data_IF_205304129282
#
_entry.id   IF_205304129282
#
_cell.length_a   1.000
_cell.length_b   1.000
_cell.length_c   1.000
_cell.angle_alpha   90.00
_cell.angle_beta   90.00
_cell.angle_gamma   90.00
#
_symmetry.space_group_name_H-M   'P 1'
#
loop_
_entity.id
_entity.type
_entity.pdbx_description
1 polymer ?
#
# COMPACT_ATOMS: atom_id res chain seq x y z
N UNK A 1 18.61 4.49 -32.32
CA UNK A 1 17.74 3.20 -31.37
C UNK A 1 16.47 3.83 -31.35
N UNK A 2 15.39 2.56 -31.28
CA UNK A 2 14.09 2.71 -31.45
C UNK A 2 13.89 2.70 -29.88
N UNK A 3 13.11 4.05 -29.43
CA UNK A 3 12.79 3.51 -27.82
C UNK A 3 11.37 2.54 -27.46
N UNK A 4 11.96 1.84 -26.70
CA UNK A 4 10.76 0.94 -26.13
C UNK A 4 10.28 1.50 -25.43
N UNK A 5 8.94 1.41 -25.41
CA UNK A 5 7.46 2.04 -24.23
C UNK A 5 7.16 1.00 -23.45
N UNK A 6 6.87 1.57 -21.97
CA UNK A 6 5.76 0.45 -21.50
C UNK A 6 4.76 1.05 -21.52
N UNK A 7 3.96 0.39 -21.16
CA UNK A 7 2.23 0.03 -21.13
C UNK A 7 2.12 1.37 -20.15
N UNK A 8 2.41 1.95 -19.64
CA UNK A 8 1.80 2.38 -18.36
C UNK A 8 1.28 4.13 -19.03
N UNK A 9 0.26 4.70 -18.50
CA UNK A 9 -0.15 5.99 -18.94
C UNK A 9 -0.61 6.62 -17.34
N UNK A 10 -0.02 7.88 -17.33
CA UNK A 10 -0.37 8.63 -16.20
C UNK A 10 -1.37 9.61 -16.60
N UNK A 11 -1.98 9.79 -15.19
CA UNK A 11 -2.93 11.54 -15.35
C UNK A 11 -3.12 11.88 -14.10
N UNK A 12 -3.58 12.83 -14.09
CA UNK A 12 -4.07 13.82 -12.90
C UNK A 12 -5.41 14.03 -13.11
N UNK A 13 -6.05 13.89 -11.37
CA UNK A 13 -7.65 14.18 -11.46
C UNK A 13 -7.61 15.26 -10.01
N UNK A 14 -8.87 15.51 -10.02
CA UNK A 14 -9.60 16.83 -8.62
C UNK A 14 -10.74 15.40 -8.54
N UNK A 15 -10.13 15.15 -7.06
CA UNK A 15 -11.06 14.43 -6.15
C UNK A 15 -11.29 15.01 -5.31
N UNK A 16 -12.64 15.14 -4.70
CA UNK A 16 -12.87 16.16 -3.76
C UNK A 16 -12.68 14.90 -2.36
N UNK A 17 -12.77 15.07 -1.72
CA UNK A 17 -12.31 14.24 0.02
C UNK A 17 -12.63 14.81 1.16
N UNK A 18 -13.64 14.37 1.90
CA UNK A 18 -14.33 15.24 3.03
C UNK A 18 -14.34 16.67 2.68
N UNK A 19 -14.76 16.94 1.31
CA UNK A 19 -15.17 18.39 0.78
C UNK A 19 -13.92 19.58 0.37
N UNK A 20 -12.79 18.48 0.93
CA UNK A 20 -11.89 19.12 0.11
C UNK A 20 -11.22 18.85 -1.25
N UNK A 21 -11.12 20.02 -1.91
CA UNK A 21 -10.55 19.25 -3.36
C UNK A 21 -8.98 19.03 -3.41
N UNK A 22 -8.88 18.00 -3.77
CA UNK A 22 -7.12 17.52 -4.39
C UNK A 22 -6.64 17.39 -5.70
N UNK A 23 -5.73 17.43 -5.86
CA UNK A 23 -5.19 16.83 -7.31
C UNK A 23 -4.50 15.45 -6.99
N UNK A 24 -4.84 14.74 -7.50
CA UNK A 24 -4.06 13.39 -7.20
C UNK A 24 -4.19 12.88 -8.51
N UNK A 25 -2.78 11.99 -8.56
CA UNK A 25 -1.85 11.27 -9.49
C UNK A 25 -2.40 10.12 -9.98
N UNK A 26 -1.93 9.05 -10.53
CA UNK A 26 -2.52 7.80 -10.55
C UNK A 26 -1.53 7.42 -12.10
N UNK A 27 -1.19 6.18 -11.34
CA UNK A 27 -1.04 5.53 -13.35
C UNK A 27 -1.81 4.24 -13.18
N UNK A 28 -1.98 3.85 -14.53
CA UNK A 28 -2.49 2.58 -14.82
C UNK A 28 -1.72 2.18 -16.06
N UNK A 29 -2.54 0.45 -16.39
CA UNK A 29 -1.55 -0.39 -17.17
C UNK A 29 -2.85 -1.42 -17.23
N UNK A 30 -3.12 -2.02 -18.78
CA UNK A 30 -3.95 -3.21 -18.98
C UNK A 30 -5.46 -2.88 -18.53
N UNK A 31 -6.47 -4.24 -18.87
CA UNK A 31 -7.50 -3.94 -18.92
C UNK A 31 -8.52 -5.01 -18.13
N UNK A 32 -9.49 -4.91 -17.98
CA UNK A 32 -10.51 -6.03 -17.43
C UNK A 32 -10.71 -5.15 -16.27
N UNK A 33 -10.03 -6.28 -14.95
CA UNK A 33 -10.67 -6.11 -13.78
C UNK A 33 -10.26 -5.45 -13.02
N UNK A 34 -10.52 -4.03 -12.47
CA UNK A 34 -9.53 -3.27 -11.44
C UNK A 34 -9.15 -3.59 -10.59
N UNK A 35 -7.67 -3.37 -10.37
CA UNK A 35 -6.65 -3.86 -9.40
C UNK A 35 -6.12 -2.51 -8.76
N UNK A 36 -6.59 -1.85 -8.00
CA UNK A 36 -6.01 -0.71 -7.02
C UNK A 36 -5.15 -1.29 -5.80
N UNK A 37 -3.80 -0.78 -6.31
CA UNK A 37 -2.78 -1.19 -5.41
C UNK A 37 -2.31 0.51 -4.28
N UNK A 38 -2.35 0.31 -3.49
CA UNK A 38 -2.01 1.37 -2.02
C UNK A 38 -0.93 1.17 -1.57
N UNK A 39 0.36 2.27 -1.89
CA UNK A 39 1.88 1.88 -1.19
C UNK A 39 1.91 2.61 0.08
N UNK A 40 3.17 1.88 0.57
CA UNK A 40 3.23 2.19 1.90
C UNK A 40 3.15 3.10 2.46
N UNK A 41 3.90 3.85 3.77
CA UNK A 41 4.28 4.67 4.58
C UNK A 41 5.21 5.59 3.93
N UNK A 42 4.78 6.77 3.69
CA UNK A 42 6.24 7.78 3.27
C UNK A 42 6.50 7.13 1.51
N UNK A 43 6.03 6.26 0.98
CA UNK A 43 6.90 5.94 -0.35
C UNK A 43 5.67 6.22 -1.62
N UNK A 44 5.19 5.98 -2.88
CA UNK A 44 4.37 6.33 -3.24
C UNK A 44 4.15 5.25 -4.82
N UNK A 45 3.41 5.22 -5.74
CA UNK A 45 3.10 3.99 -6.29
C UNK A 45 4.05 3.59 -7.52
N UNK A 46 5.08 4.46 -7.26
CA UNK A 46 6.26 4.04 -8.03
C UNK A 46 6.64 2.27 -7.62
N UNK A 47 6.13 1.97 -5.97
CA UNK A 47 6.13 0.80 -5.79
C UNK A 47 5.62 -0.70 -6.55
N UNK A 48 4.74 -0.20 -7.39
CA UNK A 48 4.15 -0.85 -7.93
C UNK A 48 4.13 -1.32 -9.56
N UNK A 49 5.46 -0.49 -9.86
CA UNK A 49 5.97 -0.66 -11.59
C UNK A 49 5.93 -1.84 -12.03
N UNK A 50 6.61 -2.55 -11.17
CA UNK A 50 6.57 -4.27 -12.05
C UNK A 50 5.06 -4.81 -12.19
N UNK A 51 4.23 -4.61 -11.67
CA UNK A 51 2.88 -4.80 -11.69
C UNK A 51 2.46 -4.55 -12.58
N UNK A 52 2.40 -3.35 -12.96
CA UNK A 52 2.33 -2.27 -14.27
C UNK A 52 2.50 -3.15 -15.35
N UNK A 53 4.10 -3.41 -15.61
CA UNK A 53 4.69 -4.06 -16.72
C UNK A 53 4.69 -5.33 -16.66
N UNK A 54 3.41 -6.43 -15.74
CA UNK A 54 3.74 -7.62 -16.31
C UNK A 54 2.62 -7.95 -16.54
N UNK A 55 3.01 -8.77 -17.93
CA UNK A 55 1.90 -9.17 -18.84
C UNK A 55 1.02 -10.42 -18.42
N UNK A 56 1.14 -11.08 -17.78
CA UNK A 56 -0.19 -12.30 -17.19
C UNK A 56 -1.33 -11.61 -16.30
N UNK A 57 -0.64 -10.78 -15.84
CA UNK A 57 -1.61 -9.86 -14.76
C UNK A 57 -2.19 -9.15 -15.65
N UNK A 58 -1.88 -7.28 -16.37
CA UNK A 58 -2.59 -6.84 -17.74
C UNK A 58 -3.15 -7.63 -18.36
N UNK A 59 -3.26 -8.71 -18.95
CA UNK A 59 -4.21 -9.89 -19.61
C UNK A 59 -5.72 -9.61 -19.39
N UNK A 60 -5.25 -9.62 -17.49
CA UNK A 60 -6.90 -9.87 -17.06
C UNK A 60 -7.51 -8.50 -16.45
N UNK A 61 -6.39 -7.75 -15.83
CA UNK A 61 -6.53 -7.07 -14.93
C UNK A 61 -6.03 -5.18 -15.56
N UNK A 62 -6.89 -4.13 -14.90
CA UNK A 62 -6.35 -3.26 -15.19
C UNK A 62 -5.59 -2.65 -13.43
N UNK A 63 -4.83 -2.61 -14.15
CA UNK A 63 -3.91 -1.94 -12.88
C UNK A 63 -3.81 -0.78 -12.38
N UNK A 64 -4.20 -0.41 -11.40
CA UNK A 64 -4.31 0.91 -10.99
C UNK A 64 -3.34 1.68 -9.95
N UNK A 65 -2.84 2.32 -10.07
CA UNK A 65 -1.93 2.91 -8.72
C UNK A 65 -1.82 4.69 -8.73
N UNK A 66 -2.39 5.15 -7.17
CA UNK A 66 -2.72 6.04 -6.91
C UNK A 66 -1.55 6.49 -5.90
N UNK A 67 -0.75 7.95 -6.27
CA UNK A 67 -0.21 8.45 -5.12
C UNK A 67 -1.54 9.12 -4.50
N UNK A 68 -1.34 8.99 -2.82
CA UNK A 68 -2.21 9.62 -1.86
C UNK A 68 -1.79 11.06 -1.92
N UNK A 69 -2.65 11.96 -1.13
CA UNK A 69 -2.61 13.54 -1.16
C UNK A 69 -1.30 13.07 -0.48
N UNK A 70 -0.68 14.42 -0.59
CA UNK A 70 0.87 14.82 0.08
C UNK A 70 2.22 13.92 -0.48
N UNK A 71 1.73 12.75 -1.57
CA UNK A 71 2.87 11.97 -1.60
C UNK A 71 2.81 11.85 -3.24
N UNK A 72 4.44 11.67 -3.35
CA UNK A 72 4.87 11.40 -5.32
C UNK A 72 4.28 12.52 -5.86
N UNK A 73 3.89 12.36 -6.84
CA UNK A 73 3.15 13.69 -7.93
C UNK A 73 2.15 13.87 -7.46
N UNK A 74 1.00 13.82 -6.44
CA UNK A 74 -0.02 14.17 -6.06
C UNK A 74 -0.04 15.44 -4.82
N UNK A 75 -0.69 16.61 -4.69
CA UNK A 75 -0.54 17.37 -4.44
C UNK A 75 -1.37 17.61 -2.43
N UNK A 76 -0.49 18.20 -1.98
CA UNK A 76 -1.14 18.46 -0.40
C UNK A 76 -2.64 19.55 -0.85
N UNK A 77 -3.29 19.45 0.00
CA UNK A 77 -4.75 20.69 -0.50
C UNK A 77 -4.05 22.23 -0.29
N UNK A 78 -5.24 22.75 -1.21
CA UNK A 78 -4.24 24.61 -0.84
C UNK A 78 -4.66 24.86 1.08
N UNK A 79 -3.63 25.45 0.96
CA UNK A 79 -3.11 26.51 2.25
C UNK A 79 -2.59 25.10 3.14
N UNK A 80 -1.91 23.77 2.69
CA UNK A 80 -1.29 23.08 3.40
C UNK A 80 0.35 23.62 4.40
N UNK A 81 0.64 23.23 5.23
CA UNK A 81 1.28 23.32 6.28
C UNK A 81 2.07 22.38 6.41
N UNK A 82 4.00 22.07 5.90
CA UNK A 82 4.72 21.55 6.44
C UNK A 82 4.57 21.02 7.56
N UNK A 83 4.66 19.51 7.82
CA UNK A 83 4.70 18.86 9.17
C UNK A 83 3.18 18.76 9.46
N UNK A 84 2.09 19.21 9.18
CA UNK A 84 0.86 19.08 9.77
C UNK A 84 -0.01 18.04 9.27
N UNK A 85 0.44 17.03 8.59
CA UNK A 85 0.01 15.95 7.35
C UNK A 85 -0.21 14.88 8.69
N UNK A 86 -0.94 14.11 8.69
CA UNK A 86 -1.90 13.41 9.95
C UNK A 86 -3.01 12.13 9.32
N UNK A 87 -2.23 11.09 8.76
CA UNK A 87 -3.60 9.98 8.28
C UNK A 87 -4.22 9.55 9.51
N UNK A 88 -5.35 9.77 9.13
CA UNK A 88 -6.17 9.06 9.90
C UNK A 88 -7.17 7.70 9.42
N UNK A 89 -7.56 6.65 9.76
CA UNK A 89 -8.54 6.03 9.50
C UNK A 89 -9.90 6.35 8.76
N UNK A 90 -10.78 7.09 8.95
CA UNK A 90 -11.32 8.23 8.33
C UNK A 90 -10.58 8.70 7.09
N UNK A 91 -9.89 9.81 7.23
CA UNK A 91 -9.54 10.02 5.88
C UNK A 91 -8.75 8.89 5.44
N UNK A 92 -8.12 8.11 5.42
CA UNK A 92 -7.75 6.78 4.41
C UNK A 92 -8.94 6.09 4.04
N UNK A 93 -10.04 5.85 4.45
CA UNK A 93 -10.84 5.76 3.86
C UNK A 93 -11.51 6.45 3.01
N UNK A 94 -11.65 7.67 3.14
CA UNK A 94 -12.52 8.79 2.44
C UNK A 94 -11.67 8.93 0.95
N UNK A 95 -9.91 9.23 1.19
CA UNK A 95 -9.26 8.59 0.05
C UNK A 95 -9.47 7.86 -1.03
N UNK A 96 -9.20 6.69 -0.35
CA UNK A 96 -9.67 5.31 -1.12
C UNK A 96 -11.29 5.46 -1.94
N UNK A 97 -11.77 5.68 -1.14
CA UNK A 97 -13.58 5.44 -1.91
C UNK A 97 -13.79 6.90 -2.80
N UNK A 98 -13.26 7.66 -2.50
CA UNK A 98 -13.37 9.00 -3.25
C UNK A 98 -12.87 8.70 -4.49
N UNK A 99 -11.39 8.18 -4.86
CA UNK A 99 -10.80 7.92 -5.62
C UNK A 99 -11.33 6.45 -6.37
N UNK A 100 -12.09 5.07 -5.83
CA UNK A 100 -12.70 4.61 -6.53
C UNK A 100 -14.03 5.36 -7.17
N UNK A 101 -14.79 5.83 -6.09
CA UNK A 101 -16.37 5.99 -7.36
C UNK A 101 -15.91 7.36 -8.05
N UNK A 102 -14.42 8.15 -8.00
CA UNK A 102 -14.48 9.09 -9.00
C UNK A 102 -14.23 8.44 -10.44
N UNK A 103 -13.32 7.28 -10.38
CA UNK A 103 -12.81 6.81 -11.64
C UNK A 103 -14.18 5.67 -11.46
N UNK A 104 -15.34 5.62 -11.08
CA UNK A 104 -16.38 4.80 -11.25
C UNK A 104 -15.89 2.73 -11.43
N UNK A 105 -15.13 2.84 -10.73
CA UNK A 105 -14.62 1.40 -10.48
C UNK A 105 -15.92 0.70 -10.22
N UNK A 106 -16.21 -0.69 -10.49
CA UNK A 106 -17.10 -1.54 -10.40
C UNK A 106 -16.57 -2.84 -9.64
N UNK A 107 -16.70 -3.22 -8.56
CA UNK A 107 -16.16 -3.89 -7.67
C UNK A 107 -14.83 -4.21 -7.63
N UNK A 108 -13.71 -3.13 -7.43
CA UNK A 108 -12.36 -3.51 -7.81
C UNK A 108 -11.59 -4.59 -6.91
N UNK A 109 -10.53 -5.20 -6.80
CA UNK A 109 -9.80 -5.73 -6.30
C UNK A 109 -9.15 -4.75 -5.63
N UNK A 110 -8.71 -4.61 -4.46
CA UNK A 110 -8.35 -3.85 -3.41
C UNK A 110 -6.48 -4.15 -3.11
N UNK A 111 -5.62 -4.04 -3.37
CA UNK A 111 -4.39 -4.27 -2.70
C UNK A 111 -3.21 -3.54 -1.90
N UNK A 112 -2.76 -3.70 -0.80
CA UNK A 112 -2.30 -2.61 -0.41
C UNK A 112 -1.07 -3.12 0.81
N UNK A 113 0.09 -2.50 0.69
CA UNK A 113 1.01 -3.10 1.88
C UNK A 113 1.33 -2.42 3.25
N UNK A 114 1.33 -2.66 4.07
CA UNK A 114 2.15 -2.22 5.43
C UNK A 114 0.59 -1.63 6.14
N UNK A 115 0.85 0.31 6.13
CA UNK A 115 -0.52 0.50 6.10
C UNK A 115 -1.39 0.49 5.10
N UNK A 116 -1.71 0.34 3.99
CA UNK A 116 -2.51 -0.52 2.75
C UNK A 116 -2.44 -2.07 3.71
N UNK A 117 -1.76 -2.43 3.38
CA UNK A 117 -2.49 -4.05 4.06
C UNK A 117 -2.82 -3.74 5.57
N UNK A 118 -3.10 -2.99 6.38
CA UNK A 118 -4.13 -2.38 7.46
C UNK A 118 -5.34 -1.75 7.30
N UNK A 119 -5.18 -1.13 6.13
CA UNK A 119 -6.49 -0.26 5.79
C UNK A 119 -7.37 -1.19 4.65
N UNK A 120 -7.18 -2.39 4.41
CA UNK A 120 -8.06 -3.66 3.68
C UNK A 120 -8.58 -3.71 4.71
N UNK A 121 -8.67 -4.18 6.06
CA UNK A 121 -8.77 -4.46 7.26
C UNK A 121 -10.09 -3.83 7.44
N UNK A 122 -10.43 -2.50 7.99
CA UNK A 122 -10.93 -1.82 8.14
C UNK A 122 -12.12 -1.35 6.79
N UNK A 123 -11.54 -1.41 5.49
CA UNK A 123 -12.28 -1.75 4.39
C UNK A 123 -13.39 -2.61 4.09
N UNK A 124 -12.62 -4.27 4.20
CA UNK A 124 -13.40 -5.34 4.70
C UNK A 124 -14.82 -5.38 5.81
N UNK A 125 -14.75 -4.40 6.85
CA UNK A 125 -15.56 -4.75 8.05
C UNK A 125 -16.77 -2.98 7.16
N UNK A 126 -16.16 -2.29 6.90
CA UNK A 126 -17.06 -1.33 6.35
C UNK A 126 -17.82 -1.32 5.48
N UNK A 127 -17.25 -1.94 4.30
CA UNK A 127 -17.71 -1.87 3.18
C UNK A 127 -18.01 -3.34 2.18
N UNK A 128 -17.68 -4.36 2.79
CA UNK A 128 -17.74 -6.02 2.64
C UNK A 128 -18.18 -5.81 0.66
N UNK A 129 -19.15 -5.54 0.75
CA UNK A 129 -19.81 -5.26 -0.80
C UNK A 129 -19.22 -4.74 -1.74
N UNK A 130 -18.67 -3.84 -1.53
CA UNK A 130 -17.89 -2.86 -2.48
C UNK A 130 -16.82 -3.48 -3.40
N UNK A 131 -16.17 -5.00 -2.98
CA UNK A 131 -14.91 -5.00 -3.55
C UNK A 131 -14.55 -6.27 -3.98
N UNK A 132 -14.47 -6.58 -4.97
CA UNK A 132 -14.49 -8.20 -5.50
C UNK A 132 -13.58 -9.21 -4.34
N UNK A 133 -12.59 -8.55 -4.35
CA UNK A 133 -11.88 -9.35 -2.97
C UNK A 133 -10.23 -8.13 -2.28
N UNK A 134 -9.89 -8.41 -1.24
CA UNK A 134 -9.07 -7.60 -1.11
C UNK A 134 -7.76 -8.43 -0.61
N UNK A 135 -6.20 -7.53 -1.13
CA UNK A 135 -5.68 -8.58 -0.69
C UNK A 135 -4.51 -7.47 0.38
N UNK A 136 -4.19 -7.91 1.50
CA UNK A 136 -3.52 -7.32 2.25
C UNK A 136 -1.75 -8.14 2.25
N UNK A 137 -0.72 -6.84 2.31
CA UNK A 137 0.73 -7.51 1.73
C UNK A 137 0.89 -6.90 3.25
N UNK A 138 2.02 -7.64 3.88
CA UNK A 138 2.98 -6.94 5.38
C UNK A 138 1.27 -6.40 6.36
N UNK A 139 0.54 -7.58 6.80
CA UNK A 139 -0.64 -6.83 7.02
C UNK A 139 -1.04 -7.89 9.04
N UNK A 140 -1.12 -6.74 9.84
CA UNK A 140 -1.36 -6.59 10.98
C UNK A 140 -2.18 -5.82 11.68
N UNK A 141 -3.20 -6.59 12.45
CA UNK A 141 -4.39 -6.19 13.02
C UNK A 141 -3.94 -4.84 14.10
N UNK A 142 -3.07 -5.31 15.13
CA UNK A 142 -2.40 -4.34 15.86
C UNK A 142 -0.59 -4.40 15.61
N UNK A 143 -0.02 -3.27 15.98
CA UNK A 143 1.42 -3.31 16.08
C UNK A 143 1.46 -2.70 17.49
N UNK A 144 2.67 -3.35 18.38
CA UNK A 144 3.13 -2.20 19.41
C UNK A 144 3.91 -1.10 19.05
N UNK A 145 4.29 -0.21 19.65
CA UNK A 145 5.30 0.72 19.26
C UNK A 145 6.55 0.58 19.54
N UNK A 146 7.26 -0.03 18.56
CA UNK A 146 8.47 -0.44 18.85
C UNK A 146 10.05 0.39 18.16
N UNK A 147 9.26 1.56 17.85
CA UNK A 147 10.67 2.52 17.99
C UNK A 147 9.55 3.96 18.17
N UNK A 148 10.03 5.08 18.59
CA UNK A 148 9.44 6.84 18.79
C UNK A 148 9.78 7.32 17.17
N UNK A 149 9.01 7.75 16.87
CA UNK A 149 8.47 8.44 15.59
C UNK A 149 8.26 10.15 15.72
N UNK A 150 9.01 10.82 16.89
CA UNK A 150 8.77 11.71 17.08
C UNK A 150 10.49 12.33 16.29
N UNK A 151 10.89 11.95 16.20
CA UNK A 151 12.23 12.49 15.79
C UNK A 151 11.92 12.56 14.12
N UNK A 152 11.31 11.56 13.61
CA UNK A 152 11.08 11.01 11.61
C UNK A 152 10.52 12.81 11.58
N UNK A 153 10.59 14.17 11.89
CA UNK A 153 10.20 15.47 11.19
C UNK A 153 10.93 16.40 12.30
N UNK A 154 12.07 16.39 12.08
CA UNK A 154 12.87 17.91 12.56
C UNK A 154 13.33 18.53 11.96
N UNK A 155 13.47 20.14 11.91
CA UNK A 155 14.41 20.72 11.03
C UNK A 155 16.05 20.65 11.14
N UNK A 156 16.39 20.23 11.83
CA UNK A 156 18.31 20.08 12.08
C UNK A 156 18.42 18.63 11.20
N UNK A 157 17.38 17.61 10.93
CA UNK A 157 17.59 16.25 10.23
C UNK A 157 17.30 15.88 9.06
N UNK A 158 17.83 15.61 8.06
CA UNK A 158 17.44 14.89 6.60
C UNK A 158 16.56 14.14 6.69
N UNK A 159 15.45 13.91 6.76
CA UNK A 159 14.36 13.52 7.06
C UNK A 159 14.02 12.30 5.85
N UNK A 160 14.58 12.52 4.69
CA UNK A 160 14.84 11.93 3.89
C UNK A 160 15.76 10.71 3.65
N UNK A 161 16.58 10.65 4.33
CA UNK A 161 17.95 10.24 4.09
C UNK A 161 17.83 9.01 5.42
N UNK A 162 16.70 9.26 6.35
CA UNK A 162 16.32 8.57 8.04
C UNK A 162 15.22 7.80 7.31
N UNK A 163 14.49 7.92 6.58
CA UNK A 163 13.26 7.38 5.38
C UNK A 163 14.16 6.26 4.79
N UNK A 164 15.07 6.60 4.26
CA UNK A 164 15.42 5.91 3.56
C UNK A 164 16.28 4.88 4.21
N UNK A 165 16.78 4.92 5.42
CA UNK A 165 17.80 3.58 5.88
C UNK A 165 17.32 3.27 6.94
N UNK A 166 15.69 3.51 6.95
CA UNK A 166 14.60 2.66 7.78
C UNK A 166 14.41 1.47 6.89
N UNK A 167 13.29 2.16 5.48
CA UNK A 167 12.89 0.95 4.79
C UNK A 167 14.21 0.59 4.64
N UNK A 168 15.46 0.64 4.28
CA UNK A 168 16.57 -0.45 3.32
C UNK A 168 16.43 -1.62 4.32
N UNK A 169 16.89 -1.50 5.79
CA UNK A 169 16.84 -1.70 7.09
C UNK A 169 15.66 -3.01 7.04
N UNK A 170 14.16 -2.58 6.53
CA UNK A 170 12.90 -3.37 6.49
C UNK A 170 13.04 -4.49 5.59
N UNK A 171 14.17 -4.55 4.34
CA UNK A 171 14.21 -5.12 3.02
C UNK A 171 14.65 -6.43 3.48
N UNK A 172 14.74 -7.85 2.68
CA UNK A 172 15.42 -8.46 3.18
C UNK A 172 16.67 -8.58 2.85
N UNK A 173 17.16 -9.46 3.06
CA UNK A 173 18.80 -9.30 2.65
C UNK A 173 19.12 -10.49 1.62
N UNK A 174 18.40 -11.62 0.68
CA UNK A 174 18.40 -11.88 -0.22
C UNK A 174 17.85 -11.09 -1.41
N UNK A 175 16.88 -10.04 -1.21
CA UNK A 175 16.55 -9.18 -2.25
C UNK A 175 17.70 -8.24 -3.18
N UNK A 176 17.36 -8.32 -4.52
CA UNK A 176 18.49 -7.77 -5.50
C UNK A 176 19.02 -6.33 -5.09
N UNK A 177 20.07 -5.93 -5.09
CA UNK A 177 20.67 -4.89 -4.72
C UNK A 177 19.96 -3.43 -4.86
N UNK A 178 19.95 -3.73 -6.40
CA UNK A 178 18.70 -2.85 -7.45
C UNK A 178 17.98 -2.55 -6.85
N UNK A 179 17.23 -3.40 -6.62
CA UNK A 179 15.77 -3.06 -5.97
C UNK A 179 15.71 -2.34 -4.60
N UNK A 180 16.42 -2.94 -3.97
CA UNK A 180 16.64 -2.51 -2.70
C UNK A 180 17.03 -0.92 -2.83
N UNK A 181 17.76 -0.54 -3.58
CA UNK A 181 18.32 0.67 -3.43
C UNK A 181 17.17 1.60 -4.00
N UNK A 182 16.26 0.98 -5.27
CA UNK A 182 15.52 1.82 -5.77
C UNK A 182 14.13 1.99 -4.96
N UNK A 183 14.11 1.14 -4.19
CA UNK A 183 12.85 0.83 -2.56
C UNK A 183 13.45 1.93 -2.05
N UNK A 184 14.79 2.15 -1.68
CA UNK A 184 14.84 3.05 -0.58
C UNK A 184 15.19 4.80 -1.22
N UNK A 185 15.42 4.84 -2.57
CA UNK A 185 15.70 6.17 -3.34
C UNK A 185 13.31 6.45 -3.62
N UNK A 186 12.76 5.37 -3.37
CA UNK A 186 11.48 5.74 -3.33
C UNK A 186 10.95 6.64 -2.15
N UNK A 187 11.52 6.22 -0.95
CA UNK A 187 11.29 6.56 0.47
C UNK A 187 12.19 7.91 0.82
N UNK A 188 13.42 8.47 0.02
CA UNK A 188 14.32 9.24 0.23
C UNK A 188 13.58 10.66 -0.33
N UNK A 189 13.20 10.31 -1.41
CA UNK A 189 12.13 11.25 -1.82
C UNK A 189 10.72 11.76 -1.34
N UNK A 190 10.46 11.35 -0.28
CA UNK A 190 9.27 11.78 0.84
C UNK A 190 9.06 13.34 1.34
N UNK A 191 8.29 13.56 0.95
CA UNK A 191 7.79 14.65 1.83
C UNK A 191 8.41 15.11 3.32
N UNK A 192 8.84 16.33 3.62
CA UNK A 192 9.09 16.63 4.81
C UNK A 192 7.35 16.13 5.67
N UNK A 193 7.67 15.22 6.75
CA UNK A 193 6.91 14.79 7.71
C UNK A 193 5.55 13.76 7.04
N UNK A 194 5.67 13.32 5.80
CA UNK A 194 4.85 12.62 5.36
C UNK A 194 5.17 11.33 6.27
N UNK A 195 5.72 10.79 6.21
CA UNK A 195 6.09 9.21 6.78
C UNK A 195 5.85 9.37 8.04
N UNK A 196 5.84 10.04 8.88
CA UNK A 196 5.50 10.27 10.32
C UNK A 196 4.21 10.62 10.29
N UNK A 197 3.88 11.54 9.39
CA UNK A 197 2.03 11.75 9.35
C UNK A 197 1.29 10.27 9.41
N UNK A 198 1.71 9.62 8.33
CA UNK A 198 1.29 8.50 7.93
C UNK A 198 1.87 6.99 8.92
N UNK A 199 2.07 7.25 9.52
CA UNK A 199 2.72 6.15 11.04
C UNK A 199 1.67 5.97 11.65
N UNK A 200 1.50 7.57 12.32
CA UNK A 200 0.19 8.04 12.74
C UNK A 200 -1.17 7.10 12.68
N UNK A 201 -1.74 6.57 11.69
CA UNK A 201 -2.39 5.56 11.29
C UNK A 201 -1.90 4.54 11.75
N UNK A 202 -0.70 3.92 11.28
CA UNK A 202 -0.23 2.54 11.65
C UNK A 202 -0.16 2.10 13.26
N UNK A 203 -0.07 3.50 13.61
CA UNK A 203 0.95 2.90 14.97
C UNK A 203 -0.26 3.28 16.09
N UNK A 204 -1.29 4.20 15.69
CA UNK A 204 -2.31 4.87 16.84
C UNK A 204 -3.70 4.47 16.11
N UNK A 205 -3.88 5.49 15.03
CA UNK A 205 -5.73 5.46 15.14
C UNK A 205 -6.09 4.41 14.05
N UNK A 206 -5.06 3.29 13.26
CA UNK A 206 -5.62 2.46 12.26
C UNK A 206 -6.10 1.02 13.66
N UNK A 207 -5.64 1.09 14.75
CA UNK A 207 -5.77 0.06 15.61
C UNK A 207 -7.00 -0.62 15.48
N UNK A 208 -7.02 -1.81 14.56
CA UNK A 208 -8.31 -2.44 14.96
C UNK A 208 -8.87 -3.05 15.32
N UNK A 209 -7.97 -3.78 16.75
CA UNK A 209 -8.47 -4.30 17.88
C UNK A 209 -9.35 -5.58 17.71
N UNK A 210 -10.50 -5.41 18.65
CA UNK A 210 -11.89 -6.64 18.87
C UNK A 210 -12.47 -6.53 17.59
N UNK A 211 -12.25 -5.27 16.88
CA UNK A 211 -13.30 -4.92 15.40
C UNK A 211 -13.15 -6.13 14.17
N UNK A 212 -11.77 -6.90 14.31
CA UNK A 212 -11.52 -7.84 13.63
C UNK A 212 -12.34 -8.92 13.73
N UNK A 213 -12.67 -9.45 14.59
CA UNK A 213 -13.91 -10.48 14.31
C UNK A 213 -15.01 -10.36 13.58
N UNK A 214 -15.46 -8.80 13.17
CA UNK A 214 -16.40 -8.97 12.06
C UNK A 214 -16.27 -8.91 10.85
N UNK A 215 -15.40 -9.17 10.72
CA UNK A 215 -14.66 -9.52 8.81
C UNK A 215 -15.01 -10.59 8.75
N UNK A 216 -15.96 -11.07 7.51
CA UNK A 216 -16.91 -11.93 6.74
C UNK A 216 -16.09 -12.11 5.95
N UNK A 217 -15.49 -13.06 5.65
CA UNK A 217 -14.75 -13.71 4.28
C UNK A 217 -15.64 -14.30 3.07
N UNK A 218 -16.54 -14.72 3.60
CA UNK A 218 -17.87 -15.14 2.80
C UNK A 218 -18.45 -13.79 1.75
N UNK A 219 -18.75 -12.95 2.68
CA UNK A 219 -18.95 -11.40 1.47
C UNK A 219 -18.17 -10.70 0.55
N UNK A 220 -16.79 -10.46 1.38
CA UNK A 220 -15.76 -10.17 0.71
C UNK A 220 -14.29 -11.44 0.68
N UNK A 221 -13.59 -11.88 -0.42
CA UNK A 221 -12.74 -12.78 0.27
C UNK A 221 -11.56 -12.07 0.30
N UNK A 222 -10.82 -11.99 1.13
CA UNK A 222 -9.05 -11.33 1.75
C UNK A 222 -8.41 -12.16 2.02
N UNK A 223 -6.96 -12.18 1.21
CA UNK A 223 -5.86 -12.62 1.10
C UNK A 223 -4.98 -12.34 2.13
N UNK A 224 -4.13 -12.85 2.55
CA UNK A 224 -3.25 -11.96 3.36
C UNK A 224 -2.00 -13.07 2.69
N UNK A 225 -0.80 -12.09 2.96
CA UNK A 225 0.55 -12.44 2.40
C UNK A 225 1.71 -11.75 2.86
N UNK A 226 2.05 -12.52 3.60
CA UNK A 226 3.26 -11.67 4.28
C UNK A 226 5.16 -12.37 4.39
N UNK A 227 5.98 -11.17 4.32
CA UNK A 227 7.16 -11.65 3.66
C UNK A 227 7.94 -12.38 5.09
N UNK A 228 8.26 -13.71 5.07
CA UNK A 228 9.60 -14.23 5.31
C UNK A 228 10.19 -13.67 6.81
N UNK A 229 10.70 -12.52 5.75
CA UNK A 229 12.33 -11.73 6.38
C UNK A 229 11.13 -10.00 7.10
N UNK A 230 9.82 -10.20 7.20
CA UNK A 230 8.96 -8.87 7.43
C UNK A 230 9.37 -8.98 8.76
N UNK A 231 9.84 -7.60 9.88
CA UNK A 231 9.95 -7.61 11.08
C UNK A 231 9.21 -6.28 11.62
N UNK A 232 8.48 -6.10 10.60
CA UNK A 232 7.56 -4.74 10.85
C UNK A 232 5.80 -5.42 11.35
N UNK A 233 5.45 -6.63 10.47
CA UNK A 233 4.25 -7.23 10.64
C UNK A 233 4.59 -8.36 10.21
N UNK A 234 5.16 -9.05 11.28
CA UNK A 234 5.60 -9.77 11.04
C UNK A 234 5.11 -11.84 10.52
N UNK A 235 5.43 -12.05 10.27
CA UNK A 235 4.82 -13.72 10.11
C UNK A 235 3.64 -14.39 10.84
N UNK A 236 4.03 -13.87 12.25
CA UNK A 236 3.17 -14.75 13.41
C UNK A 236 1.71 -14.28 13.68
N UNK A 237 2.53 -12.12 13.63
CA UNK A 237 1.47 -11.23 13.65
C UNK A 237 0.31 -11.54 12.16
N UNK A 238 0.55 -11.46 11.25
CA UNK A 238 0.01 -11.98 10.15
C UNK A 238 -0.94 -13.24 10.24
N UNK A 239 0.02 -14.32 10.17
CA UNK A 239 -0.57 -15.77 10.90
C UNK A 239 -1.76 -15.19 11.96
N UNK A 240 -1.80 -14.71 13.11
CA UNK A 240 -2.43 -14.64 14.19
C UNK A 240 -3.87 -14.20 13.71
N UNK A 241 -3.27 -12.87 12.96
CA UNK A 241 -4.71 -11.87 12.06
C UNK A 241 -5.91 -12.71 11.24
N UNK A 242 -4.65 -14.19 10.47
CA UNK A 242 -5.59 -14.58 9.51
C UNK A 242 -6.21 -16.05 10.74
N UNK A 243 -5.64 -16.55 11.42
CA UNK A 243 -6.88 -17.19 11.79
C UNK A 243 -8.13 -16.79 12.56
N UNK A 244 -7.53 -15.79 13.35
CA UNK A 244 -8.86 -14.89 13.78
C UNK A 244 -10.06 -14.57 12.63
N UNK A 245 -9.65 -14.39 11.35
CA UNK A 245 -10.71 -14.34 10.04
C UNK A 245 -11.06 -15.71 10.29
N UNK A 246 -9.99 -16.48 9.99
CA UNK A 246 -10.62 -18.05 9.49
C UNK A 246 -9.97 -18.59 8.30
N UNK A 247 -8.79 -17.53 7.70
CA UNK A 247 -8.20 -17.92 6.36
C UNK A 247 -6.60 -18.41 6.46
N UNK A 248 -6.55 -18.57 5.67
CA UNK A 248 -4.72 -19.08 5.17
C UNK A 248 -3.76 -17.89 5.00
N UNK A 249 -2.72 -17.62 5.69
CA UNK A 249 -2.03 -16.88 5.36
C UNK A 249 -0.51 -17.10 4.49
N UNK A 250 0.03 -16.90 3.18
CA UNK A 250 0.60 -17.02 2.45
C UNK A 250 1.97 -16.42 3.23
N UNK A 251 2.86 -17.09 3.21
CA UNK A 251 4.14 -16.91 3.65
C UNK A 251 4.86 -16.81 2.35
N UNK A 252 5.79 -15.51 1.87
CA UNK A 252 6.44 -15.34 1.15
C UNK A 252 8.22 -15.41 1.44
N UNK A 253 8.66 -16.43 0.79
CA UNK A 253 9.66 -16.85 1.27
C UNK A 253 10.93 -15.64 0.36
N UNK A 254 11.78 -15.26 0.90
CA UNK A 254 13.04 -14.24 0.15
C UNK A 254 12.81 -13.02 -0.36
N UNK A 255 11.58 -12.48 0.88
CA UNK A 255 11.00 -11.30 0.16
C UNK A 255 10.91 -10.73 2.29
N UNK A 256 11.23 -9.56 2.22
CA UNK A 256 11.14 -8.23 3.34
C UNK A 256 9.55 -7.51 3.33
N UNK A 257 9.74 -6.61 3.83
CA UNK A 257 8.36 -5.41 4.20
C UNK A 257 7.99 -5.20 2.68
N UNK A 258 8.67 -5.06 1.48
CA UNK A 258 8.77 -4.17 0.55
C UNK A 258 8.21 -5.39 -0.79
N UNK A 259 7.22 -6.29 -0.41
CA UNK A 259 7.80 -7.63 -1.78
C UNK A 259 7.71 -7.27 -3.23
N UNK A 260 6.47 -5.87 -3.27
CA UNK A 260 6.23 -5.70 -4.78
C UNK A 260 7.20 -4.90 -5.31
N UNK A 261 8.02 -3.92 -4.33
CA UNK A 261 9.33 -3.71 -4.93
C UNK A 261 10.64 -3.96 -4.56
N UNK A 262 10.94 -4.30 -3.59
CA UNK A 262 12.36 -5.21 -2.91
C UNK A 262 12.84 -6.42 -4.09
N UNK A 263 11.65 -7.17 -4.18
CA UNK A 263 12.06 -8.35 -5.11
C UNK A 263 10.51 -8.94 -6.04
N UNK A 264 10.38 -8.14 -6.91
CA UNK A 264 8.75 -8.08 -7.56
C UNK A 264 9.06 -9.49 -8.60
N UNK A 265 10.38 -9.83 -8.78
CA UNK A 265 9.97 -11.58 -9.52
C UNK A 265 9.68 -12.65 -8.50
N UNK A 266 10.23 -12.66 -7.15
CA UNK A 266 9.69 -13.03 -6.16
C UNK A 266 8.89 -13.35 -5.61
N UNK A 267 7.98 -11.92 -5.80
CA UNK A 267 6.44 -11.67 -4.87
C UNK A 267 5.85 -12.04 -5.99
N UNK A 268 5.90 -11.94 -7.50
CA UNK A 268 4.86 -12.60 -8.56
C UNK A 268 5.07 -14.15 -8.46
N UNK A 269 5.47 -14.68 -7.85
CA UNK A 269 5.15 -16.52 -8.21
C UNK A 269 4.16 -16.47 -6.47
N UNK A 270 3.86 -15.34 -6.37
CA UNK A 270 2.70 -15.85 -4.76
C UNK A 270 1.40 -14.94 -5.27
N UNK A 271 1.61 -13.70 -6.06
CA UNK A 271 0.46 -12.84 -6.26
C UNK A 271 -0.08 -13.97 -7.62
N UNK A 272 0.54 -14.13 -8.58
CA UNK A 272 0.28 -14.75 -9.78
C UNK A 272 -1.19 -15.95 -9.23
N UNK A 273 -0.73 -16.80 -8.79
CA UNK A 273 -1.89 -17.56 -8.17
C UNK A 273 -3.44 -17.15 -7.57
N UNK A 274 -3.38 -16.22 -6.45
CA UNK A 274 -4.50 -15.22 -6.00
C UNK A 274 -4.74 -14.56 -7.20
N UNK A 275 -4.44 -13.60 -7.55
CA UNK A 275 -5.07 -13.08 -9.00
C UNK A 275 -6.05 -14.00 -9.79
N UNK A 276 -4.82 -15.10 -10.24
CA UNK A 276 -6.03 -16.57 -10.77
C UNK A 276 -7.16 -16.82 -10.11
N UNK A 277 -7.45 -16.74 -9.17
CA UNK A 277 -8.27 -17.53 -7.96
C UNK A 277 -9.55 -15.99 -8.00
N UNK A 278 -9.41 -15.24 -8.13
CA UNK A 278 -10.08 -13.77 -7.99
C UNK A 278 -10.77 -13.86 -9.67
N UNK A 279 -9.91 -13.63 -10.78
CA UNK A 279 -10.23 -13.43 -12.16
C UNK A 279 -11.46 -14.60 -13.07
#
# INVERSE_FOLDING_TARGET
>A
MKIEKEPISGQYGKFKINGIDYRIYWEEAGQGIPLVCLHTAGSDGRQYRALLNDKKILEKFRVIVFDMPWHGKSSPPENAKVGNYKLSTDFYISQIMSFINGLELVKPVVMGCSIGGRIILHLAINFPDKFRALIGLQSAGHLDPYYDISWLHRQDVHGGEVCGGIAYGLMAPTSPESHKFETMWHYMQSGPGIFKGDLFFYKFDGNIGNEIKKIDNSKCPIYLLTGEYDYSATPEETKSLADTIGIEMIKMKNVGHFPMSENPKEFLKYLHPVLNKIS
#
